data_IF_479061977375
#
_entry.id   IF_479061977375
#
_cell.length_a   1.000
_cell.length_b   1.000
_cell.length_c   1.000
_cell.angle_alpha   90.00
_cell.angle_beta   90.00
_cell.angle_gamma   90.00
#
_symmetry.space_group_name_H-M   'P 1'
#
loop_
_entity.id
_entity.type
_entity.pdbx_description
1 polymer ?
#
# COMPACT_ATOMS: atom_id res chain seq x y z
N UNK A 1 -21.94 0.31 -22.75
CA UNK A 1 -22.22 1.37 -22.01
C UNK A 1 -20.93 1.89 -22.05
N UNK A 2 -20.89 3.16 -22.02
CA UNK A 2 -19.72 3.43 -20.98
C UNK A 2 -19.46 3.91 -19.76
N UNK A 3 -18.39 4.10 -19.22
CA UNK A 3 -17.80 3.81 -17.80
C UNK A 3 -18.13 4.92 -17.79
N UNK A 4 -18.81 5.14 -16.27
CA UNK A 4 -19.76 6.54 -15.43
C UNK A 4 -17.68 7.31 -15.21
N UNK A 5 -17.64 8.58 -15.33
CA UNK A 5 -16.33 9.32 -15.58
C UNK A 5 -16.91 10.10 -13.79
N UNK A 6 -15.93 9.19 -12.65
CA UNK A 6 -16.10 10.29 -11.59
C UNK A 6 -14.90 11.13 -11.42
N UNK A 7 -15.17 12.05 -10.33
CA UNK A 7 -14.44 13.06 -10.18
C UNK A 7 -13.91 13.06 -8.60
N UNK A 8 -12.72 13.66 -7.69
CA UNK A 8 -12.58 13.87 -6.24
C UNK A 8 -13.71 14.07 -5.19
N UNK A 9 -14.76 15.22 -5.92
CA UNK A 9 -15.94 15.71 -4.94
C UNK A 9 -17.35 14.26 -5.22
N UNK A 10 -17.31 13.80 -6.49
CA UNK A 10 -18.18 12.40 -6.68
C UNK A 10 -17.51 10.99 -5.56
N UNK A 11 -16.30 10.71 -5.28
CA UNK A 11 -15.74 10.17 -4.23
C UNK A 11 -16.18 10.19 -3.12
N UNK A 12 -15.89 11.63 -2.95
CA UNK A 12 -15.76 11.95 -1.19
C UNK A 12 -17.58 12.05 -1.18
N UNK A 13 -18.17 12.33 -2.20
CA UNK A 13 -19.70 12.20 -1.88
C UNK A 13 -20.01 10.91 -1.72
N UNK A 14 -20.05 9.89 -2.22
CA UNK A 14 -19.88 8.82 -2.22
C UNK A 14 -19.98 7.92 -1.03
N UNK A 15 -19.14 8.67 -0.21
CA UNK A 15 -18.69 7.90 0.99
C UNK A 15 -18.41 6.43 0.91
N UNK A 16 -19.08 5.82 1.67
CA UNK A 16 -19.32 3.76 1.42
C UNK A 16 -19.92 3.58 0.57
N UNK A 17 -20.64 4.29 -0.34
CA UNK A 17 -21.27 3.46 -1.87
C UNK A 17 -20.68 3.61 -2.77
N UNK A 18 -19.29 4.02 -3.36
CA UNK A 18 -18.25 3.70 -4.46
C UNK A 18 -18.87 2.57 -4.55
N UNK A 19 -19.39 2.39 -5.82
CA UNK A 19 -19.26 1.39 -6.92
C UNK A 19 -18.45 0.92 -8.13
N UNK A 20 -18.17 -0.21 -8.15
CA UNK A 20 -16.90 -0.38 -9.39
C UNK A 20 -18.15 -1.36 -10.60
N UNK A 21 -17.65 -0.89 -11.80
CA UNK A 21 -16.51 -0.27 -12.22
C UNK A 21 -16.39 1.15 -12.54
N UNK A 22 -16.10 1.67 -12.50
CA UNK A 22 -16.00 3.78 -12.99
C UNK A 22 -14.55 3.91 -13.31
N UNK A 23 -14.65 4.90 -13.85
CA UNK A 23 -13.30 5.90 -14.55
C UNK A 23 -13.11 7.12 -13.79
N UNK A 24 -11.63 7.50 -13.67
CA UNK A 24 -11.24 8.40 -12.67
C UNK A 24 -10.08 9.22 -14.06
N UNK A 25 -10.67 10.74 -13.97
CA UNK A 25 -9.50 11.27 -14.67
C UNK A 25 -7.88 11.37 -13.67
N UNK A 26 -7.27 11.08 -13.92
CA UNK A 26 -5.76 11.12 -13.06
C UNK A 26 -4.84 12.34 -13.95
N UNK A 27 -3.71 13.13 -13.63
CA UNK A 27 -2.95 14.01 -14.09
C UNK A 27 -1.56 12.88 -13.92
N UNK A 28 -0.93 12.40 -14.69
CA UNK A 28 0.45 11.55 -14.38
C UNK A 28 0.96 12.79 -14.87
N UNK A 29 2.97 12.72 -14.74
CA UNK A 29 3.33 13.75 -14.46
C UNK A 29 4.31 13.63 -15.88
N UNK A 30 4.51 13.03 -16.40
CA UNK A 30 4.72 13.01 -18.50
C UNK A 30 3.99 12.83 -19.12
N UNK A 31 2.50 12.34 -19.09
CA UNK A 31 1.50 11.65 -19.96
C UNK A 31 0.26 12.72 -19.71
N UNK A 32 0.31 13.84 -19.27
CA UNK A 32 -0.39 14.57 -19.13
C UNK A 32 -2.13 13.97 -18.48
N UNK A 33 -3.54 13.92 -18.97
CA UNK A 33 -4.62 13.68 -18.62
C UNK A 33 -4.58 12.33 -19.11
N UNK A 34 -4.82 11.33 -18.18
CA UNK A 34 -5.43 9.94 -18.57
C UNK A 34 -6.66 9.75 -17.73
N UNK A 35 -7.17 8.62 -18.52
CA UNK A 35 -7.94 7.72 -17.77
C UNK A 35 -8.05 6.58 -16.98
N UNK A 36 -8.14 6.59 -15.56
CA UNK A 36 -7.96 4.89 -15.05
C UNK A 36 -9.12 4.12 -14.56
N UNK A 37 -9.34 3.27 -15.29
CA UNK A 37 -10.60 2.27 -14.95
C UNK A 37 -9.95 1.68 -13.66
N UNK A 38 -11.36 1.82 -12.47
CA UNK A 38 -11.02 1.26 -11.23
C UNK A 38 -12.25 -0.01 -11.69
N UNK A 39 -11.62 -1.46 -11.87
CA UNK A 39 -12.21 -2.13 -12.02
C UNK A 39 -12.71 -3.10 -10.40
N UNK A 40 -12.43 -3.25 -9.39
CA UNK A 40 -12.87 -3.60 -8.07
C UNK A 40 -12.50 -2.61 -6.89
N UNK A 41 -12.68 -2.45 -5.84
CA UNK A 41 -12.54 -1.96 -4.69
C UNK A 41 -12.53 -2.93 -3.57
N UNK A 42 -10.89 -2.73 -3.23
CA UNK A 42 -9.98 -3.47 -2.20
C UNK A 42 -10.08 -3.17 -0.84
N UNK A 43 -9.87 -1.83 -0.28
CA UNK A 43 -10.30 -1.23 0.81
C UNK A 43 -10.94 0.14 0.82
N UNK A 44 -11.83 0.65 1.43
CA UNK A 44 -12.37 2.04 1.39
C UNK A 44 -12.41 2.54 2.74
N UNK A 45 -12.05 3.65 2.96
CA UNK A 45 -12.29 4.56 4.17
C UNK A 45 -12.17 5.98 3.44
N UNK A 46 -13.98 5.75 3.61
CA UNK A 46 -14.97 7.45 3.24
C UNK A 46 -13.81 8.23 3.39
N UNK A 47 -13.99 9.17 2.28
CA UNK A 47 -13.54 10.58 2.46
C UNK A 47 -11.97 10.44 2.54
N UNK A 48 -11.19 9.77 2.85
CA UNK A 48 -10.21 9.61 2.89
C UNK A 48 -8.50 8.71 2.13
N UNK A 49 -9.41 7.58 2.14
CA UNK A 49 -8.36 6.18 1.09
C UNK A 49 -9.08 5.37 0.57
N UNK A 50 -8.82 4.94 -1.07
CA UNK A 50 -9.56 3.68 -1.93
C UNK A 50 -8.25 3.52 -1.91
N UNK A 51 -8.39 1.85 -1.95
CA UNK A 51 -7.14 0.83 -2.54
C UNK A 51 -8.21 0.03 -3.64
N UNK A 52 -7.95 -0.23 -5.00
CA UNK A 52 -8.31 -0.89 -5.58
C UNK A 52 -8.13 -1.37 -6.47
N UNK A 53 -8.59 -2.50 -7.50
CA UNK A 53 -7.76 -3.13 -8.65
C UNK A 53 -8.05 -1.92 -9.66
N UNK A 54 -7.01 -1.65 -10.76
CA UNK A 54 -7.64 -1.16 -11.61
C UNK A 54 -6.85 -1.37 -12.98
N UNK A 55 -7.28 -0.81 -13.96
CA UNK A 55 -6.37 -1.13 -15.44
C UNK A 55 -6.04 0.64 -15.67
N UNK A 56 -4.80 0.71 -16.33
CA UNK A 56 -4.55 1.64 -17.19
C UNK A 56 -3.50 0.81 -18.63
N UNK A 57 -4.48 1.83 -19.61
CA UNK A 57 -4.44 1.34 -21.04
C UNK A 57 -4.04 -0.53 -20.83
N UNK A 58 -5.28 -0.83 -20.26
CA UNK A 58 -5.70 -2.43 -19.89
C UNK A 58 -4.79 -3.12 -19.20
N UNK A 59 -3.62 -2.48 -18.47
CA UNK A 59 -3.08 -3.44 -17.40
C UNK A 59 -3.09 -3.21 -16.48
N UNK A 60 -3.25 -4.39 -15.84
CA UNK A 60 -3.95 -4.34 -14.17
C UNK A 60 -2.57 -3.75 -13.09
N UNK A 61 -3.41 -2.69 -12.52
CA UNK A 61 -2.15 -1.95 -11.72
C UNK A 61 -3.48 -2.04 -10.24
N UNK A 62 -2.48 -1.75 -8.93
CA UNK A 62 -3.16 -1.24 -7.62
C UNK A 62 -3.04 -0.06 -7.60
N UNK A 63 -4.18 0.73 -7.20
CA UNK A 63 -4.02 1.96 -6.93
C UNK A 63 -4.39 2.33 -5.35
N UNK A 64 -3.57 3.22 -4.82
CA UNK A 64 -3.89 3.71 -3.57
C UNK A 64 -4.69 5.31 -3.82
N UNK A 65 -5.84 5.41 -3.97
CA UNK A 65 -6.09 6.78 -3.79
C UNK A 65 -6.37 7.50 -2.77
N UNK A 66 -5.50 8.81 -2.06
CA UNK A 66 -6.09 9.46 -1.20
C UNK A 66 -6.78 11.23 -1.18
N UNK A 67 -8.02 11.32 -0.72
CA UNK A 67 -8.40 12.14 -0.62
C UNK A 67 -9.03 12.67 0.35
N UNK A 68 -9.25 13.92 0.39
CA UNK A 68 -9.74 14.89 1.10
C UNK A 68 -8.19 15.92 1.82
N UNK A 69 -8.04 16.81 2.98
CA UNK A 69 -7.38 17.76 3.11
C UNK A 69 -5.81 16.99 3.93
N UNK A 70 -6.16 15.80 4.07
CA UNK A 70 -4.82 15.00 3.74
C UNK A 70 -3.96 14.59 3.13
N UNK A 71 -4.74 14.22 1.36
CA UNK A 71 -4.37 13.34 0.62
C UNK A 71 -2.43 13.30 0.34
N UNK A 72 -2.08 14.69 0.09
CA UNK A 72 -0.96 15.21 -0.13
C UNK A 72 0.39 14.86 0.92
N UNK A 73 -0.51 14.60 2.33
CA UNK A 73 0.72 14.21 2.99
C UNK A 73 0.57 12.91 3.35
N UNK A 74 -0.17 11.89 3.18
CA UNK A 74 -0.31 11.01 3.62
C UNK A 74 0.48 10.00 2.21
N UNK A 75 0.09 10.78 0.70
CA UNK A 75 0.49 10.17 -0.56
C UNK A 75 2.50 10.13 -0.72
N UNK A 76 2.61 11.35 0.37
CA UNK A 76 4.40 11.43 0.18
C UNK A 76 4.52 10.83 1.91
N UNK A 77 3.86 10.53 2.67
CA UNK A 77 4.49 9.43 3.56
C UNK A 77 4.43 7.60 3.28
N UNK A 78 3.54 7.58 1.91
CA UNK A 78 2.97 6.05 1.49
C UNK A 78 4.87 5.96 0.89
N UNK A 79 5.09 7.11 -0.49
CA UNK A 79 6.45 6.93 -1.02
C UNK A 79 7.50 6.73 -0.29
N UNK A 80 7.90 7.87 0.99
CA UNK A 80 8.91 7.93 2.03
C UNK A 80 9.11 6.54 2.16
N UNK A 81 7.83 5.78 3.04
CA UNK A 81 7.95 4.66 3.53
C UNK A 81 8.31 3.34 2.61
N UNK A 82 8.05 3.35 1.28
CA UNK A 82 8.39 2.27 0.26
C UNK A 82 9.99 2.67 -0.29
N UNK A 83 9.94 4.40 0.27
CA UNK A 83 11.46 4.17 -0.25
C UNK A 83 12.70 3.39 0.88
N UNK A 84 12.07 3.73 2.09
CA UNK A 84 12.41 3.14 2.97
C UNK A 84 12.75 1.24 3.22
N UNK A 85 11.34 1.01 2.91
CA UNK A 85 11.33 -0.80 2.01
C UNK A 85 12.20 -0.75 1.43
N UNK A 86 12.50 -0.46 0.05
CA UNK A 86 13.68 -0.64 -0.87
C UNK A 86 14.52 -0.50 -0.22
N UNK A 87 15.17 0.72 0.58
CA UNK A 87 16.59 0.80 0.87
C UNK A 87 17.14 -0.25 2.14
N UNK A 88 16.06 -0.83 2.68
CA UNK A 88 16.28 -2.15 3.59
C UNK A 88 16.43 -3.21 2.66
N UNK A 89 16.59 -3.39 1.21
CA UNK A 89 16.25 -4.21 1.23
C UNK A 89 15.17 -5.67 1.12
N UNK A 90 13.94 -5.14 1.27
CA UNK A 90 12.79 -5.80 1.51
C UNK A 90 11.88 -5.57 0.85
N UNK A 91 11.28 -6.66 0.35
CA UNK A 91 10.49 -6.39 -1.05
C UNK A 91 9.37 -5.91 -0.55
N UNK A 92 8.76 -5.07 -2.04
CA UNK A 92 6.91 -4.25 -1.62
C UNK A 92 7.23 -4.23 -3.11
N UNK A 93 5.84 -4.35 -3.59
CA UNK A 93 5.09 -4.22 -4.98
C UNK A 93 5.73 -2.71 -5.27
N UNK A 94 6.07 -2.56 -6.49
CA UNK A 94 6.61 -1.38 -7.07
C UNK A 94 5.97 -0.45 -7.43
N UNK A 95 6.08 0.79 -6.77
CA UNK A 95 5.60 2.31 -7.42
C UNK A 95 5.89 2.36 -8.71
N UNK A 96 4.95 2.12 -9.58
CA UNK A 96 4.83 2.67 -10.71
C UNK A 96 4.92 4.17 -11.58
N UNK A 97 3.99 4.62 -10.53
CA UNK A 97 3.89 6.01 -11.10
C UNK A 97 3.00 7.06 -10.13
N UNK A 98 2.78 8.13 -10.15
CA UNK A 98 2.25 8.99 -9.02
C UNK A 98 1.34 9.94 -9.75
N UNK A 99 0.21 10.43 -9.17
CA UNK A 99 -0.77 11.08 -10.22
C UNK A 99 -1.55 12.27 -9.22
N UNK A 100 -1.94 13.59 -9.91
CA UNK A 100 -3.15 14.60 -9.44
C UNK A 100 -4.60 13.76 -9.64
N UNK A 101 -5.20 14.44 -9.03
CA UNK A 101 -6.71 14.34 -9.45
C UNK A 101 -7.35 15.86 -9.61
N UNK A 102 -7.98 15.73 -10.48
CA UNK A 102 -9.11 17.36 -10.46
C UNK A 102 -9.77 17.02 -8.93
N UNK A 103 -10.26 18.25 -8.69
CA UNK A 103 -10.72 18.58 -6.97
C UNK A 103 -9.94 17.93 -6.22
N UNK A 104 -8.49 17.93 -6.45
CA UNK A 104 -7.30 17.74 -5.28
C UNK A 104 -7.62 16.05 -4.81
N UNK A 105 -6.14 15.94 -4.33
CA UNK A 105 -6.48 14.35 -4.22
C UNK A 105 -4.83 13.44 -4.73
N UNK A 106 -4.50 12.63 -4.71
CA UNK A 106 -3.37 11.75 -4.51
C UNK A 106 -3.58 10.73 -5.40
N UNK A 107 -3.44 9.99 -6.16
CA UNK A 107 -3.04 8.50 -6.97
C UNK A 107 -1.81 8.14 -6.93
N UNK A 108 -1.39 6.69 -6.13
CA UNK A 108 -0.41 6.27 -6.28
C UNK A 108 -0.63 4.84 -7.01
N UNK A 109 -0.16 4.78 -7.95
CA UNK A 109 -0.26 3.41 -9.09
C UNK A 109 1.13 2.33 -8.67
N UNK A 110 1.21 0.81 -7.71
CA UNK A 110 1.49 0.13 -7.74
C UNK A 110 1.27 -1.02 -8.67
N UNK A 111 2.26 -1.52 -8.61
CA UNK A 111 2.43 -3.53 -9.32
C UNK A 111 1.23 -4.17 -8.43
N UNK A 112 0.40 -4.93 -9.46
CA UNK A 112 -0.33 -5.68 -8.68
C UNK A 112 0.04 -6.81 -8.82
N UNK A 113 -0.16 -7.49 -7.43
CA UNK A 113 0.43 -9.30 -7.28
C UNK A 113 -0.93 -9.94 -7.11
N UNK A 114 -1.34 -10.24 -8.54
CA UNK A 114 -2.60 -11.31 -8.76
C UNK A 114 -2.64 -12.20 -8.07
N UNK A 115 -1.91 -13.02 -8.09
CA UNK A 115 -1.81 -14.48 -6.48
C UNK A 115 -1.16 -13.90 -5.03
N UNK A 116 -1.37 -12.76 -4.78
CA UNK A 116 -0.98 -12.35 -3.59
C UNK A 116 -2.11 -13.17 -2.35
N UNK A 117 -1.28 -13.37 -1.40
CA UNK A 117 -2.81 -13.71 -0.12
C UNK A 117 -2.16 -12.81 0.50
N UNK A 118 -2.58 -12.34 1.74
CA UNK A 118 -2.00 -11.81 3.05
C UNK A 118 -1.26 -12.92 3.97
N UNK A 119 -0.50 -12.81 4.94
CA UNK A 119 0.18 -13.66 5.48
C UNK A 119 -1.26 -13.95 6.92
N UNK A 120 -1.91 -13.26 6.86
CA UNK A 120 -3.15 -13.24 8.00
C UNK A 120 -3.79 -14.13 7.29
N UNK A 121 -3.98 -14.40 6.08
CA UNK A 121 -5.15 -15.27 5.56
C UNK A 121 -4.39 -16.73 5.50
N UNK A 122 -3.37 -16.18 5.31
CA UNK A 122 -2.10 -17.63 5.13
C UNK A 122 -2.42 -18.75 5.90
N UNK A 123 -2.66 -18.43 7.48
CA UNK A 123 -2.04 -18.47 8.42
C UNK A 123 -3.39 -19.30 8.95
N UNK A 124 -4.71 -18.58 8.58
CA UNK A 124 -6.19 -18.99 9.26
C UNK A 124 -6.23 -20.48 7.93
N UNK A 125 -5.25 -20.31 6.77
CA UNK A 125 -5.85 -21.60 5.95
C UNK A 125 -4.65 -22.82 6.53
N UNK A 126 -3.63 -22.65 6.87
CA UNK A 126 -2.59 -23.30 6.77
C UNK A 126 -1.23 -23.39 7.99
N UNK A 127 -1.87 -24.05 9.40
CA UNK A 127 -1.51 -23.77 10.66
C UNK A 127 -0.08 -24.74 10.56
N UNK A 128 0.22 -24.82 10.00
CA UNK A 128 1.03 -26.27 9.92
C UNK A 128 2.32 -25.16 9.05
N UNK A 129 1.71 -24.11 8.45
CA UNK A 129 3.38 -23.13 8.05
C UNK A 129 3.32 -21.69 8.66
N UNK A 130 3.11 -21.78 9.98
CA UNK A 130 3.13 -20.73 11.00
C UNK A 130 4.84 -20.34 11.01
N UNK A 131 5.08 -21.45 11.80
CA UNK A 131 6.65 -21.41 11.78
C UNK A 131 7.73 -20.47 10.44
N UNK A 132 7.47 -20.95 8.84
CA UNK A 132 7.85 -20.49 8.05
C UNK A 132 7.66 -18.89 7.70
N UNK A 133 6.04 -18.88 8.11
CA UNK A 133 5.60 -17.36 7.66
C UNK A 133 5.64 -16.23 8.84
N UNK A 134 5.95 -17.06 9.64
CA UNK A 134 6.90 -15.80 11.02
C UNK A 134 8.10 -15.80 11.61
N UNK A 135 8.92 -16.72 10.42
CA UNK A 135 10.07 -16.72 10.47
C UNK A 135 10.61 -15.27 9.35
N UNK A 136 9.65 -15.60 8.47
CA UNK A 136 9.94 -15.03 6.97
C UNK A 136 9.70 -13.18 7.61
N UNK A 137 8.43 -13.20 8.42
CA UNK A 137 8.30 -11.81 8.83
C UNK A 137 9.53 -11.08 9.80
N UNK A 138 10.08 -12.19 10.75
CA UNK A 138 11.64 -11.47 11.53
C UNK A 138 12.58 -11.22 10.69
N UNK A 139 12.68 -12.00 9.36
CA UNK A 139 13.91 -11.81 8.67
C UNK A 139 13.71 -10.68 7.79
N UNK A 140 12.42 -9.98 7.56
CA UNK A 140 12.14 -8.43 7.55
C UNK A 140 12.09 -7.89 8.22
N UNK A 141 11.63 -7.76 9.74
CA UNK A 141 12.08 -6.88 10.63
C UNK A 141 13.48 -6.86 10.52
N UNK A 142 14.24 -7.86 10.72
CA UNK A 142 15.56 -7.92 11.13
C UNK A 142 16.58 -6.72 9.97
N UNK A 143 15.92 -7.09 8.89
CA UNK A 143 16.28 -5.44 7.70
C UNK A 143 15.75 -5.03 7.85
N UNK A 144 14.80 -4.28 7.96
CA UNK A 144 14.03 -2.58 8.47
C UNK A 144 15.04 -2.77 9.66
N UNK A 145 15.05 -3.27 10.39
CA UNK A 145 15.97 -2.43 12.07
C UNK A 145 17.50 -2.40 11.70
N UNK A 146 17.81 -3.09 11.08
CA UNK A 146 19.49 -3.05 10.66
C UNK A 146 19.62 -1.42 9.79
N UNK A 147 18.47 -1.09 9.19
CA UNK A 147 18.29 0.13 8.37
C UNK A 147 17.88 1.20 9.08
N UNK A 148 17.52 1.38 10.44
CA UNK A 148 16.76 2.10 11.51
C UNK A 148 15.58 2.81 11.24
N UNK A 149 14.71 1.57 10.85
CA UNK A 149 13.83 1.81 9.89
C UNK A 149 12.76 0.83 10.94
N UNK A 150 11.52 1.38 11.22
CA UNK A 150 10.22 0.78 11.93
C UNK A 150 8.98 1.03 10.97
N UNK A 151 8.02 -0.21 11.17
CA UNK A 151 6.95 -0.74 11.09
C UNK A 151 5.99 -0.07 12.20
N UNK A 152 4.98 1.27 12.17
CA UNK A 152 4.11 1.33 13.20
C UNK A 152 3.24 0.21 13.58
N UNK A 153 2.37 -0.12 12.38
CA UNK A 153 0.97 -0.65 12.14
C UNK A 153 2.02 -1.84 11.43
N UNK A 154 2.37 -2.84 12.87
CA UNK A 154 2.70 -4.02 12.16
C UNK A 154 1.72 -5.24 12.22
N UNK A 155 1.79 -5.86 11.52
CA UNK A 155 0.75 -7.02 11.75
C UNK A 155 0.70 -7.91 10.37
N UNK A 156 0.15 -8.82 10.59
CA UNK A 156 0.07 -10.33 9.28
C UNK A 156 -0.36 -9.51 8.20
N UNK A 157 -1.37 -8.92 8.16
CA UNK A 157 -2.14 -8.38 6.92
C UNK A 157 -1.35 -7.51 6.55
N UNK A 158 -0.37 -6.95 6.76
CA UNK A 158 0.83 -5.91 6.15
C UNK A 158 2.03 -6.79 5.18
N UNK A 159 2.03 -8.03 5.22
CA UNK A 159 2.38 -9.08 4.56
C UNK A 159 1.59 -9.71 3.56
N UNK A 160 2.44 -9.42 2.25
CA UNK A 160 2.09 -10.65 1.57
C UNK A 160 2.74 -11.90 1.02
N UNK A 161 2.30 -12.79 0.81
CA UNK A 161 2.69 -13.85 -0.23
C UNK A 161 2.72 -13.72 -1.59
N UNK A 162 2.98 -14.13 -2.17
CA UNK A 162 3.11 -13.64 -3.84
C UNK A 162 4.15 -14.79 -4.08
N UNK A 163 4.37 -15.12 -5.32
CA UNK A 163 5.31 -16.39 -5.77
C UNK A 163 6.41 -16.58 -4.96
N UNK A 164 5.77 -17.10 -4.00
CA UNK A 164 6.83 -17.50 -2.54
C UNK A 164 7.30 -16.75 -2.10
N UNK A 165 7.48 -15.29 -2.12
CA UNK A 165 7.87 -14.49 -1.62
C UNK A 165 7.26 -13.23 -0.95
N UNK A 166 8.14 -13.31 0.60
CA UNK A 166 7.02 -12.14 1.54
C UNK A 166 7.21 -10.47 0.94
N UNK A 167 6.11 -9.50 0.37
CA UNK A 167 6.37 -8.27 0.14
C UNK A 167 5.64 -7.71 1.57
N UNK A 168 6.39 -6.53 2.09
CA UNK A 168 5.31 -5.96 2.92
C UNK A 168 4.75 -4.73 2.20
N UNK A 169 3.69 -4.41 3.02
CA UNK A 169 2.57 -3.50 1.70
C UNK A 169 2.68 -2.30 3.48
N UNK A 170 1.72 -0.92 3.08
CA UNK A 170 2.03 0.04 3.59
C UNK A 170 2.79 0.80 4.12
N UNK A 171 3.13 1.60 3.13
CA UNK A 171 4.19 2.38 3.47
C UNK A 171 4.36 3.68 3.66
N UNK A 172 2.81 4.03 4.36
CA UNK A 172 2.04 5.08 5.24
C UNK A 172 3.00 5.39 6.54
N UNK A 173 2.63 3.89 6.99
CA UNK A 173 3.22 3.66 8.72
C UNK A 173 4.50 3.62 8.85
N UNK A 174 5.54 3.27 8.00
CA UNK A 174 6.88 3.31 7.90
C UNK A 174 7.65 4.43 7.80
N UNK A 175 8.84 4.41 9.12
CA UNK A 175 9.85 5.29 9.20
C UNK A 175 10.86 4.84 9.74
N UNK A 176 12.06 6.37 9.05
CA UNK A 176 12.96 5.88 9.34
C UNK A 176 13.71 6.69 10.85
N UNK A 177 14.23 5.92 11.52
CA UNK A 177 14.38 6.50 13.02
C UNK A 177 16.05 6.89 13.18
N UNK A 178 16.75 5.86 12.37
CA UNK A 178 18.08 6.49 12.13
C UNK A 178 18.65 6.21 11.05
N UNK A 179 19.83 7.01 10.90
CA UNK A 179 20.67 6.32 9.78
C UNK A 179 21.49 5.12 9.43
N UNK A 180 21.44 4.87 10.57
CA UNK A 180 21.87 3.52 11.24
C UNK A 180 20.94 2.51 11.74
N UNK A 181 21.50 1.03 12.06
CA UNK A 181 21.04 0.02 12.51
C UNK A 181 19.71 0.98 14.10
N UNK A 182 19.13 0.08 14.30
CA UNK A 182 18.66 0.40 15.70
C UNK A 182 19.13 -0.70 16.83
N UNK A 183 19.09 0.68 17.83
CA UNK A 183 19.69 -0.02 19.27
C UNK A 183 18.37 -0.69 19.88
N UNK A 184 18.88 -1.57 20.96
CA UNK A 184 18.37 -2.65 21.27
C UNK A 184 16.53 -2.10 21.73
N UNK A 185 16.71 -0.94 22.63
CA UNK A 185 14.94 -0.69 23.00
C UNK A 185 14.36 -0.23 21.95
N UNK A 186 14.26 0.60 20.94
CA UNK A 186 13.36 0.62 19.54
C UNK A 186 13.55 -0.75 19.66
N UNK A 187 14.08 -1.52 19.33
CA UNK A 187 14.17 -2.98 18.26
C UNK A 187 12.99 -3.65 18.85
N UNK A 188 13.44 -3.98 20.27
CA UNK A 188 11.81 -4.30 20.77
C UNK A 188 10.57 -4.04 21.30
N UNK A 189 11.35 -2.61 21.03
CA UNK A 189 9.12 -2.09 21.41
C UNK A 189 8.99 -2.05 19.83
N UNK A 190 9.36 -2.08 18.52
CA UNK A 190 8.92 -2.12 17.61
C UNK A 190 8.75 -3.94 17.40
N UNK A 191 9.29 -4.79 17.98
CA UNK A 191 8.87 -5.96 18.19
C UNK A 191 7.53 -6.23 18.70
N UNK A 192 7.26 -5.78 20.14
CA UNK A 192 6.24 -5.12 20.91
C UNK A 192 4.84 -5.38 19.76
N UNK A 193 5.28 -4.59 18.83
CA UNK A 193 3.86 -3.96 18.63
C UNK A 193 3.84 -4.87 17.37
N UNK A 194 4.35 -6.34 17.12
CA UNK A 194 3.80 -7.68 16.20
C UNK A 194 3.50 -8.25 17.03
N UNK A 195 3.73 -8.66 18.43
CA UNK A 195 3.12 -9.10 19.40
C UNK A 195 1.61 -9.03 19.99
N UNK A 196 1.62 -7.96 20.20
CA UNK A 196 0.60 -6.97 20.92
C UNK A 196 -0.72 -7.42 20.09
#
# INVERSE_FOLDING_TARGET
MSLELMDTDCLISAGRNVNTPFRLQVRKPDRGMAEIEFVRVLRLLPTKRIVALARDEGQPILVKTFLGRHATRNAKREIQGIGHIVDANVRTPRLMWEGSLRGGGRLLAFEFLPDAVSLFEQLERCESERFEVLSGVMEIMAKLHDHGVVQKDIHLANFLLSDGQVHTIDGGDIQRKNSRALAEGPSIANLALFFA
#
